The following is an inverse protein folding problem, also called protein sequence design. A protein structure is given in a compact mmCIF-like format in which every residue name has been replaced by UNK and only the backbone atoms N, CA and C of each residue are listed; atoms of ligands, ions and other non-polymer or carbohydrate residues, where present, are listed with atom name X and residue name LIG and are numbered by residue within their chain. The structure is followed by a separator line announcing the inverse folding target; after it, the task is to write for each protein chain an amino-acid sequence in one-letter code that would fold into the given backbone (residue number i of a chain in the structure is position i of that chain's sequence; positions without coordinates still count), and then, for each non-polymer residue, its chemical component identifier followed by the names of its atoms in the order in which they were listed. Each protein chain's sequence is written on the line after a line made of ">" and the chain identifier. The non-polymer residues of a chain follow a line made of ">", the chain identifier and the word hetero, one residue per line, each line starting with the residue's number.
data_IF_322189960935
#
_entry.id   IF_322189960935
#
_cell.length_a   1.000
_cell.length_b   1.000
_cell.length_c   1.000
_cell.angle_alpha   90.00
_cell.angle_beta   90.00
_cell.angle_gamma   90.00
#
_symmetry.space_group_name_H-M   'P 1'
#
loop_
_entity.id
_entity.type
_entity.pdbx_description
1 polymer ?
#
# COMPACT_ATOMS: atom_id res chain seq x y z
N UNK A 1 -70.95 25.81 60.12
CA UNK A 1 -71.61 26.93 59.25
C UNK A 1 -70.07 26.60 58.38
N UNK A 2 -71.00 26.84 56.93
CA UNK A 2 -70.65 27.22 55.06
C UNK A 2 -69.00 27.38 54.82
N UNK A 3 -69.00 26.14 53.75
CA UNK A 3 -67.65 26.49 52.74
C UNK A 3 -67.76 27.62 52.67
N UNK A 4 -66.13 28.27 52.18
CA UNK A 4 -65.73 28.51 50.78
C UNK A 4 -64.04 29.38 50.78
N UNK A 5 -62.85 28.18 50.33
CA UNK A 5 -63.07 27.78 48.95
C UNK A 5 -61.37 27.57 48.83
N UNK A 6 -60.96 26.46 49.17
CA UNK A 6 -59.21 26.18 48.47
C UNK A 6 -59.55 24.65 47.54
N UNK A 7 -59.51 24.99 46.49
CA UNK A 7 -58.87 23.75 45.52
C UNK A 7 -58.21 24.88 44.72
N UNK A 8 -57.13 24.47 44.26
CA UNK A 8 -56.06 23.27 44.13
C UNK A 8 -56.16 22.79 42.56
N UNK A 9 -55.00 22.70 41.82
CA UNK A 9 -54.77 21.54 41.06
C UNK A 9 -54.05 22.76 39.76
N UNK A 10 -52.60 22.27 38.97
CA UNK A 10 -51.95 21.04 39.22
C UNK A 10 -50.65 21.17 38.93
N UNK A 11 -49.69 20.56 39.57
CA UNK A 11 -48.30 20.10 39.27
C UNK A 11 -48.00 20.22 37.73
N UNK A 12 -46.79 20.47 37.08
CA UNK A 12 -45.35 19.73 36.98
C UNK A 12 -44.17 21.14 35.83
N UNK A 13 -43.45 20.82 36.10
CA UNK A 13 -42.36 20.77 34.75
C UNK A 13 -41.45 21.74 34.40
N UNK A 14 -39.97 21.14 35.11
CA UNK A 14 -38.79 22.12 34.64
C UNK A 14 -38.93 22.18 33.11
N UNK A 15 -38.36 23.23 32.52
CA UNK A 15 -37.48 23.44 31.64
C UNK A 15 -37.06 25.12 30.99
N UNK A 16 -35.81 25.16 31.12
CA UNK A 16 -34.81 26.15 30.65
C UNK A 16 -34.52 26.13 29.27
N UNK A 17 -34.82 27.43 28.99
CA UNK A 17 -34.66 27.44 26.97
C UNK A 17 -34.22 28.69 26.67
N UNK A 18 -33.18 29.56 26.40
CA UNK A 18 -32.60 30.12 25.20
C UNK A 18 -33.58 31.00 24.47
N UNK A 19 -33.80 32.28 24.33
CA UNK A 19 -34.02 33.03 22.87
C UNK A 19 -33.75 34.26 23.03
N UNK A 20 -32.99 34.58 21.66
CA UNK A 20 -32.41 35.48 21.58
C UNK A 20 -33.16 36.86 21.54
N UNK A 21 -32.87 38.12 21.20
CA UNK A 21 -32.77 39.00 20.08
C UNK A 21 -32.64 40.67 20.93
N UNK A 22 -31.30 41.18 20.35
CA UNK A 22 -30.68 41.59 19.09
C UNK A 22 -30.92 42.93 19.34
N UNK A 23 -29.14 44.05 19.11
CA UNK A 23 -29.60 45.09 18.23
C UNK A 23 -29.78 46.25 19.59
N UNK A 24 -28.42 47.12 19.89
CA UNK A 24 -27.59 48.57 19.94
C UNK A 24 -26.16 48.77 19.83
N UNK A 25 -25.65 48.66 19.03
CA UNK A 25 -25.16 49.66 18.03
C UNK A 25 -24.19 50.70 18.86
N UNK A 26 -22.77 50.95 18.56
CA UNK A 26 -21.89 51.25 17.96
C UNK A 26 -20.46 51.52 17.92
N UNK A 27 -20.10 52.34 17.02
CA UNK A 27 -18.52 52.20 16.44
C UNK A 27 -17.71 51.02 15.99
N UNK A 28 -16.96 51.31 15.22
CA UNK A 28 -16.07 50.61 14.78
C UNK A 28 -16.10 49.34 13.87
N UNK A 29 -15.88 49.05 12.38
CA UNK A 29 -15.02 48.11 12.04
C UNK A 29 -14.53 48.09 12.12
N UNK A 30 -14.11 47.16 13.32
CA UNK A 30 -12.95 46.41 13.62
C UNK A 30 -12.94 44.82 12.81
N UNK A 31 -12.41 44.75 11.36
CA UNK A 31 -12.01 43.84 10.03
C UNK A 31 -11.38 42.78 11.67
N UNK A 32 -11.82 41.53 12.03
CA UNK A 32 -11.58 40.95 13.03
C UNK A 32 -10.73 39.81 12.28
N UNK A 33 -9.77 39.71 12.63
CA UNK A 33 -8.42 38.80 11.85
C UNK A 33 -9.32 37.05 12.48
N UNK A 34 -9.85 36.70 11.66
CA UNK A 34 -10.45 35.28 12.31
C UNK A 34 -9.18 34.33 12.27
N UNK A 35 -8.72 33.98 13.20
CA UNK A 35 -7.47 33.14 12.91
C UNK A 35 -8.36 31.34 12.84
N UNK A 36 -7.97 30.45 12.30
CA UNK A 36 -8.54 28.73 12.25
C UNK A 36 -7.58 28.04 12.73
N UNK A 37 -8.37 27.44 13.87
CA UNK A 37 -7.75 26.54 14.62
C UNK A 37 -8.51 25.04 13.45
N UNK A 38 -7.06 24.69 12.72
CA UNK A 38 -7.20 23.32 12.02
C UNK A 38 -7.61 21.97 13.42
N UNK A 39 -7.76 21.17 13.43
CA UNK A 39 -7.70 20.22 14.38
C UNK A 39 -6.10 19.30 14.56
N UNK A 40 -5.77 19.26 15.37
CA UNK A 40 -3.91 19.31 15.55
C UNK A 40 -3.85 17.85 15.62
N UNK A 41 -4.91 16.93 14.87
CA UNK A 41 -5.42 15.29 15.26
C UNK A 41 -4.31 14.93 14.05
N UNK A 42 -3.28 14.62 13.94
CA UNK A 42 -2.60 13.78 12.81
C UNK A 42 -3.60 13.13 12.14
N UNK A 43 -3.41 13.22 10.78
CA UNK A 43 -3.72 11.91 9.75
C UNK A 43 -2.95 10.76 9.90
N UNK A 44 -3.89 9.18 10.04
CA UNK A 44 -2.87 7.99 9.88
C UNK A 44 -3.60 7.08 9.09
N UNK A 45 -2.92 6.82 7.83
CA UNK A 45 -3.70 5.59 6.79
C UNK A 45 -3.14 4.94 7.23
N UNK A 46 -3.48 3.57 7.67
CA UNK A 46 -2.77 2.30 7.25
C UNK A 46 -3.44 1.11 6.00
N UNK A 47 -2.19 1.09 5.35
CA UNK A 47 -2.33 0.25 4.38
C UNK A 47 -2.27 -1.16 4.70
N UNK A 48 -2.36 -2.21 4.77
CA UNK A 48 -2.56 -3.40 5.26
C UNK A 48 -2.50 -4.90 3.87
N UNK A 49 -3.41 -4.39 3.06
CA UNK A 49 -3.76 -5.18 2.39
C UNK A 49 -3.37 -5.06 0.52
N UNK A 50 -2.94 -5.68 -0.06
CA UNK A 50 -2.30 -5.44 -1.71
C UNK A 50 -3.77 -4.77 -2.16
N UNK A 51 -4.24 -4.50 -3.37
CA UNK A 51 -5.56 -3.11 -3.73
C UNK A 51 -5.69 -4.43 -4.72
N UNK A 52 -7.35 -4.12 -5.20
CA UNK A 52 -8.23 -4.65 -6.01
C UNK A 52 -7.47 -3.80 -7.38
N UNK A 53 -8.17 -3.98 -8.73
CA UNK A 53 -8.15 -2.80 -9.61
C UNK A 53 -8.88 -1.38 -9.43
N UNK A 54 -9.86 -1.46 -8.39
CA UNK A 54 -10.62 -0.42 -8.25
C UNK A 54 -10.66 -0.19 -6.86
N UNK A 55 -9.64 -0.26 -5.96
CA UNK A 55 -9.36 -0.01 -4.51
C UNK A 55 -8.53 1.27 -4.64
N UNK A 56 -9.21 1.85 -3.30
CA UNK A 56 -8.36 3.33 -3.00
C UNK A 56 -8.48 2.87 -1.52
N UNK A 57 -7.70 3.59 -0.72
CA UNK A 57 -7.45 2.92 0.64
C UNK A 57 -7.65 4.60 1.53
N UNK A 58 -8.64 4.19 2.54
CA UNK A 58 -9.05 4.83 3.76
C UNK A 58 -10.04 5.86 3.35
N UNK A 59 -10.97 5.99 4.69
CA UNK A 59 -11.92 7.24 4.74
C UNK A 59 -11.94 7.58 6.29
N UNK A 60 -10.67 7.66 6.02
CA UNK A 60 -10.04 8.68 7.46
C UNK A 60 -10.97 10.52 7.40
N UNK A 61 -11.91 11.04 8.09
CA UNK A 61 -12.78 11.99 8.20
C UNK A 61 -11.55 13.09 9.06
N UNK A 62 -11.39 14.25 8.41
CA UNK A 62 -10.57 15.26 9.58
C UNK A 62 -12.04 16.24 9.56
N UNK A 63 -12.27 16.73 10.76
CA UNK A 63 -13.70 17.67 11.26
C UNK A 63 -12.47 19.50 11.39
N UNK A 64 -12.78 20.04 10.53
CA UNK A 64 -12.37 21.29 10.35
C UNK A 64 -13.45 22.65 10.96
N UNK A 65 -12.96 23.88 11.80
CA UNK A 65 -13.53 24.46 11.93
C UNK A 65 -13.05 25.76 12.39
N UNK A 66 -13.95 27.01 11.76
CA UNK A 66 -13.40 28.45 11.98
C UNK A 66 -13.27 28.68 13.77
N UNK A 67 -12.65 29.16 14.28
CA UNK A 67 -12.47 29.82 15.45
C UNK A 67 -12.44 31.36 15.30
N UNK A 68 -13.06 31.84 15.81
CA UNK A 68 -13.64 33.51 15.78
C UNK A 68 -12.16 33.74 16.89
N UNK A 69 -11.21 33.97 16.80
CA UNK A 69 -10.12 34.64 17.81
C UNK A 69 -10.90 35.52 17.95
N UNK A 70 -11.22 35.76 19.78
CA UNK A 70 -11.53 37.30 19.86
C UNK A 70 -10.17 38.27 20.49
N UNK A 71 -10.47 39.31 19.86
CA UNK A 71 -9.35 40.43 19.57
C UNK A 71 -8.93 41.02 20.92
N UNK A 72 -8.85 39.55 21.97
CA UNK A 72 -8.08 41.01 23.27
C UNK A 72 -6.87 40.13 23.80
N UNK A 73 -6.22 39.04 22.63
CA UNK A 73 -4.76 38.49 22.64
C UNK A 73 -3.97 38.72 21.91
N UNK A 74 -4.42 39.73 20.80
CA UNK A 74 -3.53 40.48 19.92
C UNK A 74 -3.12 41.65 19.67
N UNK A 75 -3.52 42.24 21.06
CA UNK A 75 -3.05 43.59 20.89
C UNK A 75 -1.68 43.73 21.24
N UNK A 76 -0.46 43.30 21.17
CA UNK A 76 0.94 42.98 20.81
C UNK A 76 1.79 42.95 20.20
N UNK A 77 1.53 42.63 19.09
CA UNK A 77 1.82 41.89 18.45
C UNK A 77 1.96 41.93 16.58
N UNK A 78 2.59 42.93 15.90
CA UNK A 78 2.29 43.12 14.25
C UNK A 78 1.60 43.22 13.49
N UNK A 79 1.76 44.60 13.20
CA UNK A 79 0.80 45.54 12.49
C UNK A 79 0.76 44.66 10.60
N UNK A 80 -0.11 44.38 10.26
CA UNK A 80 0.04 44.13 8.78
C UNK A 80 -0.38 44.95 7.72
N UNK A 81 1.13 45.36 7.50
CA UNK A 81 1.35 45.88 5.94
C UNK A 81 0.58 45.63 5.10
N UNK A 82 -0.59 46.41 4.95
CA UNK A 82 -1.44 45.89 3.24
C UNK A 82 -0.93 45.62 2.22
N UNK A 83 0.16 44.33 1.91
CA UNK A 83 1.09 44.24 0.78
C UNK A 83 0.49 43.02 0.16
N UNK A 84 -0.24 43.50 -1.44
CA UNK A 84 -0.50 43.20 -2.46
C UNK A 84 -0.81 41.16 -2.57
N UNK A 85 -1.26 41.06 -2.63
CA UNK A 85 -2.38 39.85 -3.28
C UNK A 85 -3.63 40.19 -4.23
N UNK A 86 -3.14 40.15 -5.88
CA UNK A 86 -4.01 40.03 -6.71
C UNK A 86 -4.81 38.90 -6.85
N UNK A 87 -5.93 38.75 -6.33
CA UNK A 87 -7.47 38.10 -6.83
C UNK A 87 -8.69 38.78 -6.25
N UNK A 88 -9.42 39.63 -6.58
CA UNK A 88 -10.89 39.79 -5.60
C UNK A 88 -11.43 38.92 -5.75
N UNK A 89 -11.31 37.06 -5.40
CA UNK A 89 -12.33 36.27 -5.38
C UNK A 89 -12.16 35.08 -4.46
N UNK A 90 -10.79 34.83 -3.78
CA UNK A 90 -9.95 33.93 -3.58
C UNK A 90 -9.92 34.26 -1.82
N UNK A 91 -10.19 35.46 -1.48
CA UNK A 91 -9.98 35.64 -0.10
C UNK A 91 -11.30 34.75 0.81
N UNK A 92 -12.04 34.42 0.16
CA UNK A 92 -13.39 33.16 0.65
C UNK A 92 -12.71 31.82 1.22
N UNK A 93 -11.71 31.55 0.70
CA UNK A 93 -11.60 29.82 1.36
C UNK A 93 -10.22 29.77 1.84
N UNK A 94 -10.09 28.64 2.50
CA UNK A 94 -8.89 28.30 3.01
C UNK A 94 -8.62 27.09 2.55
N UNK A 95 -7.16 27.12 1.42
CA UNK A 95 -6.55 25.88 1.05
C UNK A 95 -6.10 25.30 1.46
N UNK A 96 -5.59 23.63 1.25
CA UNK A 96 -4.45 23.02 1.89
C UNK A 96 -3.94 22.35 0.61
N UNK A 97 -2.53 21.67 0.57
CA UNK A 97 -1.93 21.22 -0.31
C UNK A 97 -0.75 20.33 0.47
N UNK A 98 -0.76 18.92 -0.13
CA UNK A 98 0.42 18.44 0.69
C UNK A 98 1.62 18.03 -0.32
N UNK A 99 2.54 17.82 0.51
CA UNK A 99 4.08 17.51 -0.53
C UNK A 99 4.15 15.88 -0.37
N UNK A 100 4.82 15.61 -1.25
CA UNK A 100 5.18 14.11 -1.32
C UNK A 100 5.45 13.69 0.20
N UNK A 101 4.75 12.60 0.67
CA UNK A 101 5.27 11.81 1.87
C UNK A 101 6.59 10.97 1.93
N UNK A 102 7.34 11.47 2.62
CA UNK A 102 8.63 10.63 2.55
C UNK A 102 8.65 9.49 3.56
N UNK A 103 9.77 8.31 2.95
CA UNK A 103 9.97 7.23 4.02
C UNK A 103 11.81 7.37 3.48
N UNK A 104 13.13 7.88 4.09
CA UNK A 104 14.22 7.31 3.54
C UNK A 104 14.53 8.18 2.25
N UNK A 105 14.99 7.27 1.41
CA UNK A 105 14.84 7.53 -0.08
C UNK A 105 13.18 6.91 -1.06
N UNK A 106 12.63 6.37 -0.57
CA UNK A 106 11.54 6.19 -0.72
C UNK A 106 10.13 7.50 -0.76
N UNK A 107 9.06 7.43 -1.50
CA UNK A 107 8.25 8.78 -1.27
C UNK A 107 6.56 8.08 -1.71
N UNK A 108 5.23 8.44 -1.24
CA UNK A 108 4.18 8.31 -2.17
C UNK A 108 3.98 10.06 -2.71
N UNK A 109 3.89 10.09 -3.95
CA UNK A 109 3.44 11.10 -4.65
C UNK A 109 1.95 12.13 -3.99
N UNK A 110 2.26 13.56 -4.05
CA UNK A 110 1.16 14.37 -3.28
C UNK A 110 0.15 13.77 -4.51
N UNK A 111 -0.03 13.58 -5.67
CA UNK A 111 -1.27 13.22 -6.95
C UNK A 111 -1.85 12.16 -6.20
N UNK A 112 -1.00 10.89 -5.16
CA UNK A 112 -2.10 10.15 -4.83
C UNK A 112 -3.08 10.08 -3.52
N UNK A 113 -3.06 10.92 -2.85
CA UNK A 113 -3.67 11.46 -1.89
C UNK A 113 -4.41 12.66 -2.01
N UNK A 114 -5.78 12.17 -2.10
CA UNK A 114 -6.74 12.68 -2.38
C UNK A 114 -8.05 12.96 -1.00
N UNK A 115 -8.30 14.43 -1.15
CA UNK A 115 -9.46 14.76 -0.26
C UNK A 115 -10.57 15.12 -0.89
N UNK A 116 -11.84 14.32 -0.39
CA UNK A 116 -13.05 15.06 -0.65
C UNK A 116 -13.44 16.31 0.41
N UNK A 117 -13.71 17.57 -0.05
CA UNK A 117 -14.50 18.44 0.26
C UNK A 117 -15.73 18.46 0.16
N UNK A 118 -16.43 19.36 1.08
CA UNK A 118 -17.67 20.29 1.04
C UNK A 118 -18.16 21.00 -0.51
N UNK A 119 -16.91 21.64 -1.18
CA UNK A 119 -16.96 22.12 -1.93
C UNK A 119 -16.41 21.69 -3.41
N UNK A 120 -16.25 20.60 -2.87
CA UNK A 120 -15.21 19.44 -4.28
C UNK A 120 -16.54 18.64 -5.18
N UNK A 121 -16.86 18.04 -6.33
CA UNK A 121 -17.81 17.35 -7.12
C UNK A 121 -17.16 16.38 -7.05
N UNK A 122 -16.14 15.61 -6.11
CA UNK A 122 -15.78 14.26 -6.16
C UNK A 122 -14.46 14.46 -5.39
N UNK A 123 -13.69 13.53 -5.34
CA UNK A 123 -11.94 13.57 -4.85
C UNK A 123 -11.37 14.18 -5.24
N UNK A 124 -10.35 15.38 -4.82
CA UNK A 124 -9.25 16.02 -6.07
C UNK A 124 -7.95 15.60 -4.97
N UNK A 125 -7.07 15.34 -6.18
CA UNK A 125 -5.61 15.53 -5.89
C UNK A 125 -4.90 16.72 -4.82
N UNK A 126 -3.92 16.54 -3.56
CA UNK A 126 -3.81 17.13 -2.83
C UNK A 126 -2.30 17.99 -3.20
N UNK A 127 -1.90 17.59 -4.87
CA UNK A 127 -1.01 17.94 -5.19
C UNK A 127 -1.08 19.83 -5.88
N UNK A 128 -2.02 20.28 -5.51
CA UNK A 128 -2.61 21.38 -5.30
C UNK A 128 -3.63 22.19 -4.69
N UNK A 129 -3.20 23.11 -4.77
CA UNK A 129 -4.25 23.80 -3.17
C UNK A 129 -6.05 23.90 -3.40
N UNK A 130 -6.42 22.96 -2.00
CA UNK A 130 -7.84 22.48 -2.54
C UNK A 130 -8.41 23.41 -1.49
N UNK A 131 -9.35 23.92 -1.67
CA UNK A 131 -10.50 24.57 -0.60
C UNK A 131 -11.13 23.64 0.34
N UNK A 132 -11.06 23.60 1.79
CA UNK A 132 -11.24 22.86 2.78
C UNK A 132 -12.14 23.52 3.57
N UNK A 133 -11.97 25.13 3.41
CA UNK A 133 -12.86 25.74 4.56
C UNK A 133 -13.21 26.86 3.97
N UNK A 134 -14.45 27.09 4.02
CA UNK A 134 -14.89 28.56 3.73
C UNK A 134 -15.37 29.81 4.39
N UNK A 135 -15.14 31.31 3.99
CA UNK A 135 -15.18 32.22 5.37
C UNK A 135 -16.32 32.73 5.49
N UNK A 136 -16.75 32.62 6.84
CA UNK A 136 -18.11 33.17 7.02
C UNK A 136 -19.17 31.39 7.14
N UNK A 137 -18.57 30.33 7.27
CA UNK A 137 -18.94 29.25 7.24
C UNK A 137 -19.59 28.73 9.13
N UNK A 138 -20.46 29.15 9.44
CA UNK A 138 -20.55 28.13 11.09
C UNK A 138 -20.55 26.76 10.95
N UNK A 139 -21.11 25.97 10.00
CA UNK A 139 -20.88 24.32 10.22
C UNK A 139 -19.10 23.97 10.33
N UNK A 140 -18.93 23.01 10.88
CA UNK A 140 -17.76 22.15 10.80
C UNK A 140 -17.45 21.93 9.08
N UNK A 141 -16.15 21.89 9.06
CA UNK A 141 -16.13 20.83 7.00
C UNK A 141 -15.38 19.69 7.59
N UNK A 142 -16.54 18.92 7.09
CA UNK A 142 -15.68 17.36 6.71
C UNK A 142 -15.11 17.31 5.80
N UNK A 143 -13.94 16.76 6.13
CA UNK A 143 -12.82 16.62 4.88
C UNK A 143 -12.47 14.85 4.96
N UNK A 144 -12.57 13.85 3.77
CA UNK A 144 -12.26 12.80 3.60
C UNK A 144 -11.22 12.41 2.88
N UNK A 145 -9.88 11.67 3.29
CA UNK A 145 -8.99 11.50 2.58
C UNK A 145 -8.93 10.22 2.29
N UNK A 146 -8.36 9.69 0.95
CA UNK A 146 -8.24 8.53 0.42
C UNK A 146 -6.45 8.53 -0.36
N UNK A 147 -6.03 7.06 -0.27
CA UNK A 147 -5.08 7.35 -0.80
C UNK A 147 -5.12 6.39 -2.29
N UNK A 148 -4.46 6.42 -3.98
CA UNK A 148 -4.54 5.85 -4.52
C UNK A 148 -3.84 4.56 -4.38
N UNK A 149 -4.37 3.68 -5.14
CA UNK A 149 -3.59 1.93 -4.75
C UNK A 149 -1.97 2.00 -5.10
N UNK A 150 -1.65 3.06 -6.24
CA UNK A 150 -0.23 3.09 -6.75
C UNK A 150 0.53 3.49 -5.36
N UNK A 151 0.46 3.81 -4.37
CA UNK A 151 0.88 4.00 -2.86
C UNK A 151 1.13 2.53 -2.30
N UNK A 152 0.89 1.24 -2.58
CA UNK A 152 0.91 0.01 -1.70
C UNK A 152 2.09 -0.56 -2.20
N UNK A 153 2.96 0.21 -3.28
CA UNK A 153 4.21 -0.72 -4.06
C UNK A 153 5.29 -0.23 -3.13
N UNK A 154 5.78 0.74 -2.37
CA UNK A 154 6.23 0.83 -1.60
C UNK A 154 5.68 0.82 0.34
N UNK A 155 6.67 -0.35 0.60
CA UNK A 155 5.91 -0.50 2.44
C UNK A 155 7.15 0.26 2.85
N UNK A 156 7.03 0.88 4.13
CA UNK A 156 6.94 2.03 4.76
C UNK A 156 6.69 2.48 5.77
N UNK A 157 6.88 3.72 6.35
CA UNK A 157 6.14 4.82 7.51
C UNK A 157 6.62 5.72 6.74
N UNK A 158 5.43 6.25 5.39
CA UNK A 158 5.47 8.01 5.03
C UNK A 158 5.25 8.95 6.01
N UNK A 159 5.87 10.19 5.94
CA UNK A 159 5.45 11.45 6.78
C UNK A 159 5.47 12.30 6.19
N UNK A 160 4.47 13.16 6.41
CA UNK A 160 4.74 14.85 5.81
C UNK A 160 3.54 15.22 6.51
N UNK A 161 3.22 16.77 5.76
CA UNK A 161 2.60 17.86 6.56
C UNK A 161 1.48 18.24 5.42
N UNK A 162 0.41 18.28 5.50
CA UNK A 162 -1.32 19.21 4.72
C UNK A 162 -0.94 20.40 5.71
N UNK A 163 -0.09 21.25 4.55
CA UNK A 163 -0.27 22.85 4.88
C UNK A 163 -0.98 23.81 4.03
N UNK A 164 -1.50 24.93 4.61
CA UNK A 164 -2.15 25.58 3.99
C UNK A 164 -1.26 26.47 3.10
N UNK A 165 -2.07 26.82 2.35
CA UNK A 165 -1.75 28.41 1.72
C UNK A 165 -1.91 29.06 1.64
N UNK A 166 -3.26 29.91 2.69
CA UNK A 166 -3.69 30.37 3.01
C UNK A 166 -2.85 31.36 4.32
N UNK A 167 -2.83 32.72 3.65
CA UNK A 167 -2.31 33.73 4.88
C UNK A 167 -3.32 33.74 6.20
N UNK A 168 -4.53 33.31 6.10
CA UNK A 168 -5.66 33.14 7.22
C UNK A 168 -5.48 32.12 7.82
N UNK A 169 -4.83 31.07 8.02
CA UNK A 169 -4.33 30.17 8.67
C UNK A 169 -3.45 30.76 9.52
N UNK A 170 -3.63 30.63 11.03
CA UNK A 170 -2.55 31.37 11.69
C UNK A 170 -2.30 29.79 12.61
N UNK A 171 -2.11 28.93 12.03
CA UNK A 171 -1.86 27.21 12.90
C UNK A 171 -1.80 26.01 11.94
N UNK A 172 -0.15 25.84 12.19
CA UNK A 172 0.48 24.80 12.19
C UNK A 172 -0.05 24.15 10.72
N UNK A 173 1.39 23.64 10.38
CA UNK A 173 0.77 22.04 9.33
C UNK A 173 0.46 21.30 10.08
N UNK A 174 -0.66 20.47 9.93
CA UNK A 174 -1.23 19.12 9.64
C UNK A 174 -0.26 18.19 9.48
N UNK A 175 0.37 16.93 10.77
CA UNK A 175 1.03 15.80 10.17
C UNK A 175 -0.27 14.95 9.72
N UNK A 176 0.30 14.26 8.39
CA UNK A 176 -0.23 13.47 7.38
C UNK A 176 1.31 12.21 7.10
N UNK A 177 0.18 11.05 7.84
CA UNK A 177 1.17 9.77 8.05
C UNK A 177 0.65 9.05 7.16
N UNK A 178 1.50 7.85 6.44
CA UNK A 178 0.90 6.70 5.89
C UNK A 178 1.67 5.72 6.23
N UNK A 179 0.75 4.53 6.83
CA UNK A 179 1.95 3.02 7.14
C UNK A 179 1.13 1.80 5.67
N UNK A 180 2.68 1.90 5.25
CA UNK A 180 2.30 0.56 3.87
C UNK A 180 2.95 -0.44 5.06
N UNK A 181 1.74 -1.76 5.43
CA UNK A 181 2.70 -2.47 5.16
C UNK A 181 3.47 -3.31 4.54
N UNK A 182 4.57 -4.41 5.27
CA UNK A 182 5.31 -5.28 4.12
C UNK A 182 4.14 -6.30 3.65
N UNK A 183 4.19 -6.73 2.49
CA UNK A 183 3.18 -7.55 1.83
C UNK A 183 4.41 -8.66 1.39
N UNK A 184 4.58 -9.89 1.19
CA UNK A 184 4.87 -11.20 0.37
C UNK A 184 3.97 -12.10 -0.19
N UNK A 185 3.64 -12.51 -1.48
CA UNK A 185 2.45 -13.98 -1.68
C UNK A 185 3.26 -14.19 -2.81
N UNK A 186 3.68 -15.63 -2.15
CA UNK A 186 3.86 -16.51 -3.78
C UNK A 186 2.79 -17.87 -4.18
N UNK A 187 2.52 -17.75 -5.12
CA UNK A 187 2.09 -18.83 -6.29
C UNK A 187 2.53 -19.42 -6.95
N UNK A 188 2.37 -20.99 -6.76
CA UNK A 188 3.45 -21.76 -7.82
C UNK A 188 2.54 -22.69 -8.21
N UNK A 189 2.03 -23.02 -9.58
CA UNK A 189 1.38 -23.41 -10.19
C UNK A 189 1.92 -24.32 -11.49
N UNK A 190 1.84 -26.11 -11.50
CA UNK A 190 2.52 -26.92 -12.59
C UNK A 190 1.64 -27.20 -13.46
N UNK A 191 0.33 -26.67 -13.56
CA UNK A 191 -0.52 -27.03 -14.64
C UNK A 191 -1.08 -28.08 -14.53
N UNK A 192 -0.44 -28.90 -14.00
CA UNK A 192 -1.35 -30.45 -13.29
C UNK A 192 -1.55 -30.56 -12.14
N UNK A 193 -1.92 -29.25 -11.44
CA UNK A 193 -2.79 -29.53 -10.02
C UNK A 193 -1.85 -30.22 -8.83
N UNK A 194 -0.74 -30.63 -9.21
CA UNK A 194 -0.14 -31.55 -7.94
C UNK A 194 0.93 -29.97 -7.26
N UNK A 195 1.07 -29.16 -7.53
CA UNK A 195 1.55 -27.21 -7.06
C UNK A 195 3.20 -27.31 -7.49
N UNK A 196 4.22 -27.53 -7.04
CA UNK A 196 5.55 -27.80 -7.59
C UNK A 196 6.14 -29.00 -7.69
N UNK A 197 5.44 -29.58 -8.27
CA UNK A 197 6.10 -31.42 -8.33
C UNK A 197 6.82 -31.36 -10.06
N UNK A 198 7.77 -32.01 -10.38
CA UNK A 198 8.18 -32.15 -11.91
C UNK A 198 8.50 -33.32 -12.48
N UNK A 199 7.80 -34.11 -13.24
CA UNK A 199 8.21 -35.15 -13.35
C UNK A 199 8.95 -35.14 -15.52
N UNK A 200 9.73 -35.91 -15.22
CA UNK A 200 10.44 -36.14 -16.23
C UNK A 200 10.93 -37.50 -16.85
N UNK A 201 10.41 -37.92 -17.77
CA UNK A 201 10.89 -38.93 -18.64
C UNK A 201 12.20 -39.41 -19.24
N UNK A 202 12.43 -39.94 -18.54
CA UNK A 202 14.13 -40.02 -19.06
C UNK A 202 14.68 -41.67 -19.36
N UNK A 203 13.65 -42.02 -20.52
CA UNK A 203 13.18 -43.24 -21.26
C UNK A 203 14.35 -43.94 -22.24
N UNK A 204 15.02 -42.78 -22.36
CA UNK A 204 16.22 -43.21 -23.86
C UNK A 204 17.88 -43.57 -23.19
N UNK A 205 19.05 -43.61 -24.49
CA UNK A 205 20.21 -43.46 -24.32
C UNK A 205 20.35 -41.96 -23.21
N UNK A 206 21.32 -41.74 -23.15
CA UNK A 206 22.52 -40.58 -22.06
C UNK A 206 21.78 -39.18 -23.19
N UNK A 207 21.21 -38.55 -22.17
CA UNK A 207 20.41 -37.47 -23.07
C UNK A 207 20.17 -35.94 -22.06
N UNK A 208 19.92 -34.81 -23.02
CA UNK A 208 18.88 -34.00 -22.14
C UNK A 208 17.09 -34.04 -22.30
N UNK A 209 16.62 -34.43 -21.47
CA UNK A 209 15.37 -34.19 -21.15
C UNK A 209 14.10 -33.24 -20.46
N UNK A 210 13.46 -33.16 -21.41
CA UNK A 210 12.72 -31.79 -20.91
C UNK A 210 11.38 -32.21 -19.55
N UNK A 211 11.19 -31.72 -18.52
CA UNK A 211 9.60 -31.86 -17.50
C UNK A 211 8.46 -31.66 -18.20
N UNK A 212 7.98 -32.45 -18.25
CA UNK A 212 6.22 -32.56 -18.80
C UNK A 212 5.34 -31.17 -18.99
N UNK A 213 5.65 -30.41 -17.67
CA UNK A 213 5.36 -29.68 -17.68
C UNK A 213 5.92 -28.20 -17.51
N UNK A 214 6.17 -26.71 -17.57
CA UNK A 214 6.65 -25.76 -17.11
C UNK A 214 6.22 -25.48 -15.78
N UNK A 215 6.99 -25.13 -15.39
CA UNK A 215 6.43 -24.33 -13.76
C UNK A 215 6.22 -23.00 -13.28
N UNK A 216 5.12 -22.17 -13.84
CA UNK A 216 4.80 -21.06 -13.01
C UNK A 216 4.70 -20.49 -11.74
N UNK A 217 5.03 -19.33 -11.97
CA UNK A 217 5.92 -18.83 -10.45
C UNK A 217 5.54 -17.18 -10.34
N UNK A 218 4.01 -16.62 -9.49
CA UNK A 218 3.55 -15.48 -9.21
C UNK A 218 4.42 -15.10 -7.92
N UNK A 219 5.25 -14.28 -7.90
CA UNK A 219 5.53 -13.74 -6.88
C UNK A 219 5.19 -12.03 -6.46
N UNK A 220 4.35 -11.59 -5.29
CA UNK A 220 4.18 -10.68 -5.59
C UNK A 220 4.66 -9.70 -3.85
N UNK A 221 5.37 -8.89 -4.06
CA UNK A 221 6.20 -7.80 -3.10
C UNK A 221 5.76 -6.58 -3.09
N UNK A 222 6.00 -5.56 -2.15
CA UNK A 222 6.16 -4.36 -2.10
C UNK A 222 7.60 -3.85 -1.31
N UNK A 223 7.97 -4.79 -1.00
CA UNK A 223 9.49 -4.73 -0.26
C UNK A 223 10.65 -4.06 -1.03
N UNK A 224 11.06 -3.69 -1.01
CA UNK A 224 12.77 -3.67 -1.84
C UNK A 224 13.59 -4.47 -1.54
N UNK A 225 13.86 -4.88 -2.20
CA UNK A 225 15.29 -5.95 -2.35
C UNK A 225 14.68 -7.05 -2.33
N UNK A 226 13.20 -8.03 -2.21
CA UNK A 226 12.99 -8.90 -2.10
C UNK A 226 13.45 -10.21 -3.06
N UNK A 227 13.87 -11.63 -2.84
CA UNK A 227 14.16 -12.66 -3.73
C UNK A 227 13.65 -13.74 -3.73
N UNK A 228 13.40 -14.22 -4.99
CA UNK A 228 12.92 -15.23 -5.05
C UNK A 228 14.15 -16.46 -5.28
N UNK A 229 14.26 -17.25 -4.31
CA UNK A 229 15.07 -18.64 -4.15
C UNK A 229 14.14 -19.51 -4.65
N UNK A 230 14.84 -20.43 -5.49
CA UNK A 230 14.72 -21.56 -6.16
C UNK A 230 16.02 -22.49 -5.64
N UNK A 231 15.41 -24.26 -5.80
CA UNK A 231 16.27 -24.90 -5.03
C UNK A 231 15.47 -26.54 -5.14
N UNK A 232 16.47 -27.53 -4.69
CA UNK A 232 15.57 -28.98 -5.20
C UNK A 232 16.65 -29.97 -4.84
N UNK A 233 16.05 -31.28 -4.44
CA UNK A 233 16.25 -32.02 -3.49
C UNK A 233 16.78 -33.13 -4.55
N UNK A 234 16.50 -32.69 -5.82
CA UNK A 234 16.70 -34.28 -6.85
C UNK A 234 15.75 -34.78 -7.37
N UNK A 235 15.25 -35.60 -8.18
CA UNK A 235 14.20 -35.88 -8.59
C UNK A 235 14.43 -37.63 -8.85
N UNK A 236 13.81 -38.23 -7.86
CA UNK A 236 13.85 -39.71 -7.49
C UNK A 236 12.91 -41.04 -8.66
N UNK A 237 13.50 -41.74 -8.73
CA UNK A 237 12.71 -42.39 -9.83
C UNK A 237 11.74 -43.14 -9.61
N UNK A 238 10.37 -43.28 -10.55
CA UNK A 238 9.45 -43.60 -9.73
C UNK A 238 8.90 -45.06 -10.58
N UNK A 239 9.05 -45.49 -11.60
CA UNK A 239 9.65 -46.63 -12.42
C UNK A 239 9.90 -46.54 -14.02
N UNK A 240 10.02 -47.98 -14.22
CA UNK A 240 10.11 -47.66 -15.80
C UNK A 240 10.12 -49.43 -16.16
N UNK A 241 10.75 -49.56 -17.54
CA UNK A 241 10.72 -50.90 -18.07
C UNK A 241 12.00 -51.78 -17.92
N UNK A 242 12.74 -50.80 -17.19
CA UNK A 242 13.94 -51.85 -16.41
C UNK A 242 13.72 -52.57 -15.12
N UNK A 243 12.46 -52.05 -14.52
CA UNK A 243 12.44 -51.85 -12.88
C UNK A 243 11.79 -53.23 -12.07
N UNK A 244 11.81 -54.68 -13.23
CA UNK A 244 11.76 -55.93 -12.91
C UNK A 244 13.15 -56.40 -12.30
N UNK A 245 14.80 -55.79 -12.83
CA UNK A 245 15.70 -56.11 -12.69
C UNK A 245 16.90 -55.71 -11.81
N UNK A 246 16.70 -54.39 -10.84
CA UNK A 246 17.12 -53.62 -10.59
C UNK A 246 17.12 -54.11 -8.82
N UNK A 247 18.22 -55.05 -8.17
CA UNK A 247 18.49 -55.11 -7.29
C UNK A 247 19.49 -54.29 -6.54
N UNK A 248 18.95 -52.93 -6.30
CA UNK A 248 19.31 -51.79 -6.14
C UNK A 248 19.02 -51.78 -4.66
N UNK A 249 20.33 -51.46 -3.68
CA UNK A 249 20.17 -50.79 -2.35
C UNK A 249 19.31 -49.75 -2.30
N UNK A 250 18.77 -48.69 -2.72
CA UNK A 250 18.60 -47.50 -3.13
C UNK A 250 18.27 -47.17 -3.81
N UNK A 251 17.00 -46.46 -4.02
CA UNK A 251 16.16 -45.67 -5.21
C UNK A 251 17.18 -45.02 -5.76
N UNK A 252 17.41 -44.68 -7.19
CA UNK A 252 17.96 -43.95 -7.99
C UNK A 252 17.50 -42.35 -8.22
N UNK A 253 18.70 -41.37 -8.04
CA UNK A 253 18.13 -40.11 -8.10
C UNK A 253 18.42 -39.25 -8.66
N UNK A 254 18.31 -38.34 -9.46
CA UNK A 254 18.93 -36.95 -10.15
C UNK A 254 18.78 -35.88 -9.53
N UNK A 255 20.33 -35.70 -9.40
CA UNK A 255 21.19 -35.03 -8.50
C UNK A 255 20.90 -33.59 -8.94
N UNK A 256 20.47 -32.11 -7.98
CA UNK A 256 20.37 -31.05 -8.43
C UNK A 256 21.41 -30.36 -9.41
N UNK A 257 22.08 -30.88 -9.35
CA UNK A 257 23.43 -30.87 -10.33
C UNK A 257 22.84 -31.51 -11.75
N UNK A 258 22.54 -31.82 -11.93
CA UNK A 258 21.84 -32.73 -13.28
C UNK A 258 20.31 -31.35 -13.71
N UNK A 259 20.04 -30.84 -13.07
CA UNK A 259 18.84 -30.34 -13.13
C UNK A 259 19.20 -28.84 -13.55
N UNK A 260 18.59 -28.36 -14.79
CA UNK A 260 18.37 -27.18 -15.15
C UNK A 260 17.26 -26.38 -15.75
N UNK A 261 16.86 -24.89 -15.11
CA UNK A 261 15.98 -24.13 -15.19
C UNK A 261 16.24 -23.10 -16.63
N UNK A 262 15.43 -23.33 -17.25
CA UNK A 262 15.29 -21.98 -17.95
C UNK A 262 13.99 -21.49 -17.82
N UNK A 263 14.44 -20.11 -17.69
CA UNK A 263 12.97 -18.86 -18.06
C UNK A 263 13.06 -18.63 -19.35
N UNK A 264 11.32 -19.04 -19.32
CA UNK A 264 11.34 -19.02 -21.24
C UNK A 264 10.44 -17.24 -21.08
N UNK A 265 10.25 -16.79 -20.19
CA UNK A 265 9.15 -15.38 -20.48
C UNK A 265 10.27 -14.23 -20.71
N UNK A 266 11.65 -14.55 -20.69
CA UNK A 266 12.60 -12.93 -21.04
C UNK A 266 12.99 -12.21 -20.04
N UNK A 267 12.41 -12.22 -18.84
CA UNK A 267 12.80 -11.77 -17.47
C UNK A 267 13.87 -12.54 -16.37
N UNK A 268 14.91 -12.23 -16.96
CA UNK A 268 16.11 -12.80 -16.90
C UNK A 268 16.80 -11.81 -15.67
N UNK A 269 15.95 -11.35 -14.20
CA UNK A 269 16.70 -10.88 -13.58
C UNK A 269 17.46 -11.33 -12.73
N UNK A 270 18.06 -12.50 -12.27
CA UNK A 270 18.92 -13.51 -11.70
C UNK A 270 20.03 -12.22 -11.39
N UNK A 271 20.19 -12.04 -9.82
CA UNK A 271 21.46 -11.25 -9.23
C UNK A 271 22.58 -12.11 -9.07
N UNK A 272 23.27 -11.64 -9.73
CA UNK A 272 25.01 -12.08 -9.88
C UNK A 272 25.65 -13.25 -10.72
N UNK A 273 26.67 -13.15 -11.21
CA UNK A 273 27.41 -13.86 -12.34
C UNK A 273 27.17 -14.35 -13.48
N UNK A 274 25.37 -14.36 -13.93
CA UNK A 274 25.24 -15.01 -14.82
C UNK A 274 24.65 -13.61 -15.84
N UNK A 275 25.34 -13.32 -16.74
CA UNK A 275 25.28 -12.32 -17.49
C UNK A 275 23.93 -12.53 -18.42
N UNK A 276 22.70 -12.12 -18.52
CA UNK A 276 21.34 -12.51 -19.46
C UNK A 276 20.94 -13.72 -19.47
N UNK A 277 21.46 -14.60 -19.22
CA UNK A 277 21.32 -16.19 -18.95
C UNK A 277 20.15 -16.26 -18.49
N UNK A 278 19.49 -17.55 -19.11
CA UNK A 278 17.70 -17.58 -19.20
C UNK A 278 18.03 -19.18 -18.90
N UNK A 279 18.99 -19.52 -18.38
CA UNK A 279 19.45 -20.78 -18.19
C UNK A 279 20.20 -21.20 -17.20
N UNK A 280 19.79 -21.72 -15.81
CA UNK A 280 20.47 -21.71 -14.45
C UNK A 280 20.32 -23.51 -14.05
N UNK A 281 21.55 -23.95 -13.60
CA UNK A 281 21.87 -24.92 -13.16
C UNK A 281 21.50 -25.18 -11.53
N UNK A 282 21.46 -26.04 -11.07
CA UNK A 282 20.77 -26.27 -9.65
C UNK A 282 21.61 -26.79 -8.93
N UNK A 283 22.45 -26.87 -9.55
CA UNK A 283 23.86 -27.29 -8.51
C UNK A 283 24.31 -26.21 -8.20
N UNK A 284 23.86 -26.26 -6.32
CA UNK A 284 24.50 -25.22 -5.66
C UNK A 284 25.19 -26.02 -4.37
N UNK A 285 26.70 -26.11 -4.47
CA UNK A 285 27.53 -26.26 -3.59
C UNK A 285 27.27 -25.53 -2.05
N UNK A 286 26.42 -25.06 -2.15
CA UNK A 286 26.49 -23.94 -0.55
C UNK A 286 24.85 -24.71 0.18
N UNK A 287 24.26 -25.28 -0.80
CA UNK A 287 22.86 -25.44 -0.48
C UNK A 287 21.72 -24.12 -1.05
N UNK A 288 22.32 -23.06 -1.21
CA UNK A 288 21.21 -21.65 -1.20
C UNK A 288 20.34 -21.65 -2.05
N UNK A 289 20.31 -22.90 -3.73
CA UNK A 289 19.69 -22.44 -4.74
C UNK A 289 19.93 -21.53 -5.12
N UNK A 290 19.26 -21.21 -6.13
CA UNK A 290 19.58 -19.99 -7.56
C UNK A 290 18.31 -19.01 -7.16
N UNK A 291 19.29 -17.87 -7.05
CA UNK A 291 18.65 -16.55 -6.29
C UNK A 291 17.80 -15.10 -8.10
N UNK A 292 16.67 -14.80 -7.91
CA UNK A 292 16.14 -14.25 -8.87
C UNK A 292 15.47 -12.55 -7.83
N UNK A 293 15.95 -11.48 -8.56
CA UNK A 293 15.69 -10.27 -8.11
C UNK A 293 14.22 -10.09 -8.29
N UNK A 294 13.43 -9.97 -6.93
CA UNK A 294 11.65 -9.77 -7.10
C UNK A 294 11.35 -7.90 -7.10
N UNK A 295 11.68 -7.45 -8.29
CA UNK A 295 11.01 -5.99 -7.97
C UNK A 295 9.39 -5.95 -7.09
N UNK A 296 9.44 -4.41 -6.71
CA UNK A 296 8.27 -4.30 -6.15
C UNK A 296 6.76 -4.71 -7.20
N UNK A 297 5.94 -5.08 -6.85
CA UNK A 297 4.70 -5.32 -7.87
C UNK A 297 4.32 -6.98 -8.00
N UNK A 298 3.71 -7.13 -8.62
CA UNK A 298 3.32 -8.87 -9.31
C UNK A 298 4.54 -9.07 -10.45
N UNK A 299 5.32 -10.11 -10.06
CA UNK A 299 6.38 -10.86 -11.09
C UNK A 299 5.94 -12.07 -11.30
N UNK A 300 5.62 -12.94 -12.50
CA UNK A 300 5.98 -13.79 -13.20
C UNK A 300 7.15 -14.51 -13.38
N UNK A 301 7.09 -15.06 -13.44
CA UNK A 301 8.52 -16.20 -13.78
C UNK A 301 7.54 -17.79 -14.61
N UNK A 302 7.98 -17.94 -15.59
CA UNK A 302 8.14 -19.17 -16.33
C UNK A 302 9.44 -20.32 -16.21
N UNK A 303 9.65 -21.47 -16.07
CA UNK A 303 10.45 -22.43 -15.54
C UNK A 303 10.26 -23.32 -16.46
N UNK A 304 10.79 -23.94 -17.19
CA UNK A 304 11.43 -25.09 -17.89
C UNK A 304 11.97 -25.60 -17.30
N UNK A 305 12.20 -27.12 -17.16
CA UNK A 305 13.05 -28.01 -16.15
C UNK A 305 13.59 -29.19 -17.24
N UNK A 306 14.75 -29.01 -17.06
CA UNK A 306 15.67 -29.91 -18.12
C UNK A 306 16.22 -30.62 -17.39
N UNK A 307 16.81 -31.94 -17.44
CA UNK A 307 18.11 -32.77 -17.10
C UNK A 307 18.46 -33.46 -17.83
N UNK A 308 19.84 -33.15 -17.68
CA UNK A 308 21.14 -33.89 -18.42
C UNK A 308 21.44 -35.35 -17.81
N UNK A 309 20.73 -36.43 -18.28
CA UNK A 309 21.54 -37.75 -17.61
C UNK A 309 23.28 -38.08 -17.73
N UNK A 310 23.68 -38.73 -17.31
CA UNK A 310 25.06 -39.07 -17.41
C UNK A 310 24.71 -40.90 -18.18
N UNK A 311 26.16 -41.36 -18.63
CA UNK A 311 25.92 -42.37 -19.51
C UNK A 311 25.77 -43.41 -18.89
N UNK A 312 26.14 -43.73 -17.60
CA UNK A 312 25.26 -44.41 -16.99
C UNK A 312 23.68 -44.08 -15.85
N UNK A 313 22.92 -43.82 -16.38
CA UNK A 313 21.49 -43.96 -15.80
C UNK A 313 20.02 -44.99 -15.85
N UNK A 314 19.90 -44.97 -14.88
CA UNK A 314 18.41 -45.56 -15.58
C UNK A 314 17.37 -45.55 -15.95
N UNK A 315 17.19 -45.90 -17.11
CA UNK A 315 15.56 -45.56 -18.07
C UNK A 315 14.36 -45.80 -17.12
N UNK A 316 13.89 -44.47 -17.00
CA UNK A 316 12.44 -44.43 -16.77
C UNK A 316 12.11 -42.96 -16.07
N UNK A 317 10.64 -43.23 -15.22
CA UNK A 317 9.70 -41.97 -14.96
C UNK A 317 10.86 -41.44 -13.96
N UNK A 318 10.92 -39.96 -13.41
CA UNK A 318 11.70 -39.19 -12.01
C UNK A 318 10.40 -38.42 -11.75
N UNK A 319 10.50 -38.53 -10.64
CA UNK A 319 9.57 -37.15 -10.07
C UNK A 319 10.26 -36.44 -8.48
N UNK A 320 10.22 -35.06 -8.71
CA UNK A 320 10.42 -34.76 -7.35
C UNK A 320 9.97 -33.23 -7.37
N UNK A 321 10.28 -32.48 -6.15
CA UNK A 321 9.82 -31.06 -5.91
C UNK A 321 10.55 -29.46 -6.04
N UNK A 322 10.42 -28.50 -6.71
CA UNK A 322 11.18 -27.60 -6.68
C UNK A 322 11.06 -26.55 -5.75
N UNK A 323 11.39 -26.45 -4.63
CA UNK A 323 11.32 -25.25 -3.58
C UNK A 323 11.45 -23.84 -4.27
N UNK A 324 10.44 -23.16 -4.09
CA UNK A 324 10.30 -22.00 -4.24
C UNK A 324 10.33 -20.83 -2.68
N UNK A 325 11.33 -19.88 -2.99
CA UNK A 325 11.23 -19.26 -1.55
C UNK A 325 11.36 -18.13 -1.61
N UNK A 326 10.25 -17.04 -1.48
CA UNK A 326 10.42 -15.55 -1.67
C UNK A 326 10.39 -14.75 0.07
N UNK A 327 11.65 -14.08 0.00
CA UNK A 327 11.82 -13.30 1.12
C UNK A 327 12.23 -11.92 0.87
N UNK A 328 11.69 -10.97 2.15
CA UNK A 328 12.61 -9.65 2.04
C UNK A 328 13.76 -9.69 2.00
#
# INVERSE_FOLDING_TARGET
>A
MQANGRRVLRAKGIRLVFTLVLLAALGSIAEGGSAVKASRQAINIGIDAKPTADYVYGEEGLTLVWERVSLEEEAQGVGLDEAKTSRAGDTKYIYYEVRDLECGKLRIPAEYIEALTPYSGGYQPLNNPVPFLKLGEEKPAEIKFRIRKEAWRHAGQFKGYLTSTSPLAKHGAIEFNVDVKEFISLVVDTGSGEGNVVVVNADQGPGTYKGEQPITVTATTNTAGSTLTVSCDGLRFMGGESSTSLKQESVPVIEPSAIWLEVSNGSSLAREGNGGSTKFNLANEKGDGIVFSCPNGTTTYVFEVRVKTELQHVAGRYKGNIRFTLAN
#
